data_IF_701195863908
#
_entry.id   IF_701195863908
#
_cell.length_a   1.000
_cell.length_b   1.000
_cell.length_c   1.000
_cell.angle_alpha   90.00
_cell.angle_beta   90.00
_cell.angle_gamma   90.00
#
_symmetry.space_group_name_H-M   'P 1'
#
loop_
_entity.id
_entity.type
_entity.pdbx_description
1 polymer ?
#
# COMPACT_ATOMS: atom_id res chain seq x y z
N UNK A 1 1.33 -72.35 15.31
CA UNK A 1 1.30 -71.07 14.25
C UNK A 1 0.17 -70.35 14.10
N UNK A 2 0.15 -69.39 15.06
CA UNK A 2 -1.13 -67.98 14.92
C UNK A 2 -0.28 -66.65 15.94
N UNK A 3 0.62 -66.01 14.49
CA UNK A 3 1.08 -65.15 14.93
C UNK A 3 1.80 -63.88 14.20
N UNK A 4 1.07 -63.60 12.85
CA UNK A 4 1.90 -62.57 12.28
C UNK A 4 0.87 -61.81 11.13
N UNK A 5 -0.44 -62.32 11.09
CA UNK A 5 -1.91 -61.06 10.44
C UNK A 5 -2.51 -60.38 11.08
N UNK A 6 -2.40 -60.75 12.31
CA UNK A 6 -2.77 -59.60 13.56
C UNK A 6 -2.63 -58.13 13.12
N UNK A 7 -0.94 -57.32 13.23
CA UNK A 7 -0.74 -56.64 12.86
C UNK A 7 -1.77 -55.29 11.58
N UNK A 8 -1.04 -56.35 10.62
CA UNK A 8 -2.27 -56.22 9.22
C UNK A 8 -3.40 -55.66 9.36
N UNK A 9 -4.34 -56.86 9.73
CA UNK A 9 -5.35 -56.32 9.66
C UNK A 9 -5.79 -55.00 10.70
N UNK A 10 -5.35 -54.88 12.06
CA UNK A 10 -5.40 -53.91 12.70
C UNK A 10 -5.14 -52.65 11.92
N UNK A 11 -3.85 -52.43 11.37
CA UNK A 11 -3.83 -51.21 10.55
C UNK A 11 -4.65 -51.19 9.66
N UNK A 12 -4.85 -52.03 9.15
CA UNK A 12 -6.01 -51.63 7.57
C UNK A 12 -7.47 -51.37 8.41
N UNK A 13 -7.76 -51.76 9.41
CA UNK A 13 -8.79 -51.68 10.05
C UNK A 13 -8.90 -49.91 10.50
N UNK A 14 -7.93 -49.73 10.86
CA UNK A 14 -7.53 -48.44 11.73
C UNK A 14 -7.07 -47.21 10.41
N UNK A 15 -7.11 -47.67 9.41
CA UNK A 15 -6.79 -46.99 8.05
C UNK A 15 -8.01 -46.44 7.41
N UNK A 16 -8.94 -47.72 7.68
CA UNK A 16 -10.26 -47.48 7.25
C UNK A 16 -11.48 -46.84 7.92
N UNK A 17 -10.72 -46.57 9.09
CA UNK A 17 -12.14 -45.89 10.28
C UNK A 17 -11.72 -44.14 10.30
N UNK A 18 -9.89 -44.44 10.06
CA UNK A 18 -9.17 -42.60 9.95
C UNK A 18 -9.89 -42.50 8.65
N UNK A 19 -10.25 -43.00 7.49
CA UNK A 19 -10.27 -42.71 6.28
C UNK A 19 -12.24 -42.53 5.97
N UNK A 20 -12.70 -43.00 6.69
CA UNK A 20 -14.29 -43.03 6.83
C UNK A 20 -14.87 -42.20 7.85
N UNK A 21 -14.26 -41.60 8.43
CA UNK A 21 -14.37 -40.42 9.39
C UNK A 21 -14.40 -38.89 8.46
N UNK A 22 -15.90 -38.66 8.24
CA UNK A 22 -16.39 -37.35 7.10
C UNK A 22 -15.41 -36.30 8.24
N UNK A 23 -14.42 -35.68 7.33
CA UNK A 23 -13.33 -34.40 7.62
C UNK A 23 -14.29 -33.29 7.85
N UNK A 24 -14.96 -32.82 8.86
CA UNK A 24 -15.53 -31.99 9.22
C UNK A 24 -15.17 -30.55 8.69
N UNK A 25 -15.91 -30.33 7.96
CA UNK A 25 -14.96 -28.94 7.13
C UNK A 25 -15.07 -27.76 8.03
N UNK A 26 -14.51 -27.56 8.86
CA UNK A 26 -13.80 -26.02 9.65
C UNK A 26 -13.92 -24.87 8.78
N UNK A 27 -15.00 -25.03 8.09
CA UNK A 27 -15.39 -23.34 7.37
C UNK A 27 -15.98 -22.61 8.72
N UNK A 28 -15.13 -21.99 9.06
CA UNK A 28 -15.35 -20.71 10.23
C UNK A 28 -15.73 -19.63 8.82
N UNK A 29 -16.99 -19.75 8.56
CA UNK A 29 -17.32 -18.63 7.27
C UNK A 29 -18.09 -17.69 8.38
N UNK A 30 -17.23 -16.81 8.75
CA UNK A 30 -17.91 -15.44 8.47
C UNK A 30 -18.47 -15.28 6.91
N UNK A 31 -19.30 -14.76 7.10
CA UNK A 31 -20.10 -14.36 5.74
C UNK A 31 -18.93 -12.91 5.10
N UNK A 32 -17.90 -13.33 3.99
CA UNK A 32 -17.39 -12.27 3.29
C UNK A 32 -18.75 -11.26 2.79
N UNK A 33 -19.01 -9.92 2.93
CA UNK A 33 -19.54 -9.28 2.64
C UNK A 33 -19.24 -9.54 1.09
N UNK A 34 -20.86 -9.83 0.66
CA UNK A 34 -20.87 -9.63 -1.05
C UNK A 34 -21.11 -8.40 -1.46
N UNK A 35 -19.92 -7.75 -1.85
CA UNK A 35 -20.44 -6.36 -2.13
C UNK A 35 -20.68 -6.46 -3.79
N UNK A 36 -22.13 -6.11 -3.78
CA UNK A 36 -22.46 -6.83 -5.24
C UNK A 36 -22.44 -5.30 -6.14
N UNK A 37 -21.98 -4.60 -5.73
CA UNK A 37 -21.71 -3.42 -6.95
C UNK A 37 -20.75 -3.58 -7.90
N UNK A 38 -21.34 -3.95 -9.20
CA UNK A 38 -20.73 -4.11 -10.39
C UNK A 38 -20.48 -3.07 -10.99
N UNK A 39 -19.68 -2.12 -10.22
CA UNK A 39 -18.35 -1.12 -10.09
C UNK A 39 -17.46 -1.08 -9.77
N UNK A 40 -16.43 -1.74 -11.50
CA UNK A 40 -15.04 -1.60 -11.35
C UNK A 40 -14.03 -0.55 -10.86
N UNK A 41 -14.44 0.31 -10.01
CA UNK A 41 -13.82 0.93 -9.06
C UNK A 41 -14.22 1.62 -7.34
N UNK A 42 -13.71 1.57 -6.69
CA UNK A 42 -14.41 2.23 -5.01
C UNK A 42 -14.04 3.84 -5.70
N UNK A 43 -15.48 4.60 -5.67
CA UNK A 43 -16.01 5.52 -5.49
C UNK A 43 -15.94 6.01 -4.53
N UNK A 44 -15.89 7.57 -4.17
CA UNK A 44 -15.67 8.68 -2.90
C UNK A 44 -16.49 7.84 -1.68
N UNK A 45 -16.55 8.27 -0.24
CA UNK A 45 -17.27 7.18 0.55
C UNK A 45 -18.60 7.93 0.70
N UNK A 46 -19.57 7.07 0.89
CA UNK A 46 -20.90 7.81 1.42
C UNK A 46 -20.90 9.29 2.25
N UNK A 47 -21.60 10.09 1.13
CA UNK A 47 -21.84 11.11 1.63
C UNK A 47 -20.28 12.15 1.66
N UNK A 48 -19.64 12.17 0.69
CA UNK A 48 -18.41 12.26 0.67
C UNK A 48 -18.71 14.07 0.09
N UNK A 49 -20.26 14.64 -0.79
CA UNK A 49 -21.00 15.71 -0.66
C UNK A 49 -20.43 16.91 0.52
N UNK A 50 -20.52 16.10 2.21
CA UNK A 50 -20.02 16.93 3.25
C UNK A 50 -18.75 17.61 2.96
N UNK A 51 -17.85 17.09 2.13
CA UNK A 51 -16.63 17.79 2.60
C UNK A 51 -16.51 18.30 1.44
N UNK A 52 -16.85 18.09 -0.21
CA UNK A 52 -17.01 18.61 -1.24
C UNK A 52 -18.05 18.65 -1.77
N UNK A 53 -18.67 20.46 -2.42
CA UNK A 53 -19.61 20.45 -3.02
C UNK A 53 -19.51 20.20 -4.35
N UNK A 54 -20.32 19.73 -5.36
CA UNK A 54 -20.27 19.69 -6.89
C UNK A 54 -19.30 18.61 -7.67
N UNK A 55 -18.70 17.71 -7.02
CA UNK A 55 -17.72 16.54 -7.04
C UNK A 55 -18.37 16.26 -8.61
N UNK A 56 -17.25 16.23 -9.90
CA UNK A 56 -17.38 15.37 -11.12
C UNK A 56 -17.00 14.10 -10.99
N UNK A 57 -17.22 13.52 -11.85
CA UNK A 57 -16.95 12.27 -11.64
C UNK A 57 -16.49 11.51 -13.27
N UNK A 58 -15.75 12.26 -14.52
CA UNK A 58 -15.54 11.71 -15.60
C UNK A 58 -13.87 11.42 -15.65
N UNK A 59 -13.25 11.02 -14.36
CA UNK A 59 -11.94 10.62 -14.56
C UNK A 59 -11.96 9.00 -14.66
N UNK A 60 -10.92 8.78 -15.77
CA UNK A 60 -10.90 7.52 -16.04
C UNK A 60 -9.68 6.87 -16.13
N UNK A 61 -9.47 5.50 -15.20
CA UNK A 61 -7.96 4.98 -15.19
C UNK A 61 -7.67 4.55 -16.75
N UNK A 62 -8.77 4.61 -18.00
CA UNK A 62 -8.20 3.86 -18.92
C UNK A 62 -6.99 4.29 -19.50
N UNK A 63 -5.91 3.24 -19.94
CA UNK A 63 -4.54 3.77 -20.48
C UNK A 63 -3.59 4.95 -19.78
N UNK A 64 -3.77 4.56 -18.40
CA UNK A 64 -2.97 4.69 -17.19
C UNK A 64 -2.47 3.73 -16.53
N UNK A 65 -1.15 3.60 -16.04
CA UNK A 65 -0.35 2.82 -15.52
C UNK A 65 -0.98 2.97 -14.04
N UNK A 66 -0.01 1.87 -13.18
CA UNK A 66 0.01 1.85 -11.78
C UNK A 66 -0.06 3.25 -11.11
N UNK A 67 -0.43 4.08 -10.16
CA UNK A 67 0.15 5.10 -10.22
C UNK A 67 -0.98 5.93 -8.90
N UNK A 68 -0.84 6.91 -8.76
CA UNK A 68 -1.82 8.63 -8.33
C UNK A 68 -1.89 9.68 -9.56
N UNK A 69 -3.13 10.09 -9.45
CA UNK A 69 -3.62 11.16 -10.52
C UNK A 69 -4.50 12.24 -9.85
N UNK A 70 -4.07 13.11 -9.72
CA UNK A 70 -4.68 14.42 -9.50
C UNK A 70 -5.80 14.53 -10.52
N UNK A 71 -7.25 14.89 -9.66
CA UNK A 71 -8.03 15.02 -10.25
C UNK A 71 -8.50 16.66 -10.22
N UNK A 72 -7.84 17.18 -11.82
CA UNK A 72 -8.31 18.84 -12.60
C UNK A 72 -9.24 19.12 -12.73
N UNK A 73 -10.40 18.36 -12.73
CA UNK A 73 -11.95 18.89 -13.01
C UNK A 73 -12.57 18.84 -11.29
N UNK A 74 -11.52 18.17 -10.58
CA UNK A 74 -12.16 18.79 -8.75
C UNK A 74 -11.15 19.92 -8.12
N UNK A 75 -10.68 20.25 -9.05
CA UNK A 75 -9.64 21.35 -8.23
C UNK A 75 -8.42 20.70 -7.78
N UNK A 76 -7.73 19.33 -7.88
CA UNK A 76 -6.89 18.77 -7.24
C UNK A 76 -7.62 18.07 -5.65
N UNK A 77 -8.54 18.68 -5.32
CA UNK A 77 -8.86 18.14 -3.70
C UNK A 77 -9.28 16.67 -3.98
N UNK A 78 -9.67 16.62 -4.97
CA UNK A 78 -10.02 14.56 -5.31
C UNK A 78 -8.48 13.82 -6.18
N UNK A 79 -8.24 12.78 -5.97
CA UNK A 79 -7.49 12.21 -6.42
C UNK A 79 -7.61 10.78 -6.54
N UNK A 80 -6.92 10.40 -7.49
CA UNK A 80 -7.42 8.78 -8.08
C UNK A 80 -6.09 8.39 -7.81
N UNK A 81 -6.24 6.76 -7.66
CA UNK A 81 -5.18 5.51 -7.65
C UNK A 81 -5.67 4.64 -8.33
N UNK A 82 -5.06 4.33 -9.39
CA UNK A 82 -5.39 3.50 -10.83
C UNK A 82 -4.19 2.28 -10.54
N UNK A 83 -4.97 1.08 -10.57
CA UNK A 83 -4.35 -0.42 -10.62
C UNK A 83 -4.65 -0.95 -12.39
N UNK A 84 -3.75 -1.41 -13.12
CA UNK A 84 -4.16 -1.83 -14.27
C UNK A 84 -4.48 -3.34 -14.06
N UNK A 85 -5.50 -3.71 -14.77
CA UNK A 85 -6.05 -5.21 -14.91
C UNK A 85 -6.05 -5.68 -16.26
N UNK A 86 -5.91 -6.88 -16.37
CA UNK A 86 -6.41 -7.81 -17.76
C UNK A 86 -7.22 -7.45 -18.64
N UNK A 87 -8.36 -6.89 -18.02
CA UNK A 87 -9.72 -6.66 -18.29
C UNK A 87 -10.27 -5.24 -17.78
N UNK A 88 -9.50 -4.07 -17.87
CA UNK A 88 -9.66 -2.50 -17.35
C UNK A 88 -8.48 -2.29 -16.40
N UNK A 89 -9.32 -1.62 -15.83
CA UNK A 89 -8.38 -1.01 -14.17
C UNK A 89 -9.41 -0.96 -13.43
N UNK A 90 -8.78 -0.55 -12.03
CA UNK A 90 -9.62 -0.48 -10.85
C UNK A 90 -9.18 0.63 -10.64
N UNK A 91 -9.80 1.90 -10.00
CA UNK A 91 -9.73 2.84 -9.82
C UNK A 91 -10.18 3.00 -7.82
N UNK A 92 -9.38 3.91 -6.95
CA UNK A 92 -10.05 4.45 -6.01
C UNK A 92 -9.81 5.74 -5.88
N UNK A 93 -11.20 6.20 -5.39
CA UNK A 93 -10.99 7.82 -5.14
C UNK A 93 -10.71 8.49 -3.61
N UNK A 94 -10.04 9.57 -3.43
CA UNK A 94 -10.03 9.86 -2.06
C UNK A 94 -9.93 11.56 -2.25
N UNK A 95 -10.68 12.58 -1.19
CA UNK A 95 -10.77 13.40 -0.92
C UNK A 95 -9.07 14.31 -0.02
N UNK A 96 -8.97 15.25 -0.40
CA UNK A 96 -8.02 15.92 0.69
C UNK A 96 -8.61 16.35 1.78
N UNK A 97 -8.41 16.26 2.82
CA UNK A 97 -8.45 17.23 3.93
C UNK A 97 -8.89 19.34 3.39
N UNK A 98 -9.93 19.47 4.09
CA UNK A 98 -9.99 20.87 4.05
C UNK A 98 -9.11 21.85 3.57
N UNK A 99 -8.64 22.85 2.54
CA UNK A 99 -7.89 24.08 2.37
C UNK A 99 -6.65 23.03 1.83
N UNK A 100 -6.42 21.35 1.31
CA UNK A 100 -5.73 21.37 0.97
C UNK A 100 -5.95 20.79 -0.55
N UNK A 101 -5.07 20.46 -1.08
CA UNK A 101 -4.97 19.74 -2.34
C UNK A 101 -3.79 18.54 -3.00
N UNK A 102 -4.02 17.78 -3.78
CA UNK A 102 -3.39 16.87 -4.00
C UNK A 102 -1.86 17.23 -4.59
N UNK A 103 -0.88 17.35 -4.38
CA UNK A 103 0.77 17.96 -5.18
C UNK A 103 0.73 16.53 -5.95
N UNK A 104 0.92 16.43 -7.03
CA UNK A 104 0.94 15.36 -8.44
C UNK A 104 2.46 15.59 -8.00
N UNK A 105 3.77 16.12 -8.12
CA UNK A 105 4.93 15.88 -7.80
C UNK A 105 5.48 15.69 -6.75
N UNK A 106 4.34 15.34 -5.51
CA UNK A 106 5.57 14.62 -4.23
C UNK A 106 4.12 13.37 -3.37
N UNK A 107 2.96 13.41 -4.43
CA UNK A 107 1.71 12.35 -4.09
C UNK A 107 1.43 12.54 -2.52
N UNK A 108 1.22 13.57 -2.49
CA UNK A 108 0.65 14.23 -0.78
C UNK A 108 -0.12 15.18 -0.96
N UNK A 109 -1.62 15.39 -0.17
CA UNK A 109 -2.59 16.18 -0.17
C UNK A 109 -1.43 17.67 0.56
N UNK A 110 -1.30 18.43 0.04
CA UNK A 110 -0.53 19.84 0.27
C UNK A 110 -1.64 21.29 0.33
N UNK A 111 -1.40 21.87 1.18
CA UNK A 111 -1.96 23.43 1.06
C UNK A 111 -1.77 23.88 -0.37
N UNK A 112 -2.39 24.80 -0.83
CA UNK A 112 -2.55 25.49 -1.88
C UNK A 112 -1.37 25.80 -2.47
N UNK A 113 -1.01 26.95 -1.22
CA UNK A 113 0.20 27.91 -1.53
C UNK A 113 2.10 27.02 -1.49
N UNK A 114 1.91 25.53 -0.98
CA UNK A 114 3.20 24.97 -0.96
C UNK A 114 2.99 23.58 -2.39
N UNK A 115 1.87 23.59 -2.70
CA UNK A 115 1.41 22.92 -3.94
C UNK A 115 1.40 23.31 -5.73
N UNK A 116 2.30 22.80 -6.62
CA UNK A 116 2.31 22.77 -7.67
C UNK A 116 0.95 23.55 -8.55
N UNK A 117 0.63 24.06 -9.47
CA UNK A 117 -0.26 24.55 -9.55
C UNK A 117 -1.30 23.20 -10.22
N UNK A 118 -3.10 23.21 -9.95
CA UNK A 118 -3.34 22.42 -10.29
C UNK A 118 -3.32 21.47 -11.34
N UNK A 119 -3.53 22.50 -12.41
CA UNK A 119 -3.51 22.88 -14.47
C UNK A 119 -2.06 21.65 -14.39
N UNK A 120 -1.20 21.92 -13.93
CA UNK A 120 -0.19 21.32 -14.18
C UNK A 120 0.53 19.88 -13.71
N UNK A 121 -0.23 19.47 -12.82
CA UNK A 121 -0.42 17.93 -12.56
C UNK A 121 0.19 16.80 -13.31
N UNK A 122 -0.34 17.29 -14.46
CA UNK A 122 -0.52 15.96 -15.94
C UNK A 122 1.09 16.04 -16.33
N UNK A 123 1.83 17.00 -15.92
CA UNK A 123 3.41 16.80 -16.13
C UNK A 123 4.14 16.62 -15.63
N UNK A 124 3.56 15.96 -14.65
CA UNK A 124 4.48 14.99 -13.51
C UNK A 124 3.24 13.07 -13.09
N UNK A 125 3.03 13.22 -14.20
CA UNK A 125 2.07 11.84 -14.03
C UNK A 125 3.16 10.59 -14.15
N UNK A 126 4.36 11.18 -15.24
CA UNK A 126 5.44 10.26 -15.72
C UNK A 126 5.85 10.22 -13.77
N UNK A 127 6.05 10.43 -12.96
CA UNK A 127 6.60 10.30 -11.86
C UNK A 127 5.81 8.99 -11.39
N UNK A 128 4.58 8.60 -11.72
CA UNK A 128 4.33 6.95 -11.44
C UNK A 128 4.97 5.77 -11.89
N UNK A 129 6.09 6.17 -12.75
CA UNK A 129 6.71 5.14 -13.31
C UNK A 129 7.70 4.87 -12.23
N UNK A 130 8.41 5.56 -11.15
CA UNK A 130 8.77 5.14 -10.09
C UNK A 130 8.21 4.21 -8.86
N UNK A 131 7.41 4.22 -9.00
CA UNK A 131 6.68 3.70 -7.86
C UNK A 131 7.26 2.22 -8.05
N UNK A 132 7.30 1.85 -6.65
CA UNK A 132 7.30 0.22 -6.67
C UNK A 132 9.01 -0.24 -7.60
N UNK A 133 9.60 1.15 -8.34
CA UNK A 133 11.35 0.38 -8.35
C UNK A 133 11.89 0.48 -7.40
N UNK A 134 12.90 -0.61 -7.41
CA UNK A 134 13.97 -0.74 -6.38
C UNK A 134 14.64 0.22 -6.61
N UNK A 135 15.58 0.97 -5.55
CA UNK A 135 16.61 1.91 -6.01
C UNK A 135 17.82 0.87 -5.81
N UNK A 136 18.80 0.67 -6.75
CA UNK A 136 19.57 -0.09 -7.34
C UNK A 136 20.99 0.99 -6.89
N UNK A 137 21.20 0.89 -5.32
CA UNK A 137 22.25 1.91 -5.05
C UNK A 137 23.63 1.34 -5.64
N UNK A 138 23.66 2.31 -6.64
CA UNK A 138 25.55 2.29 -7.38
C UNK A 138 26.73 2.68 -6.26
N UNK A 139 26.72 1.51 -5.13
CA UNK A 139 27.96 1.64 -4.83
C UNK A 139 29.21 2.50 -5.57
N UNK A 140 29.18 3.29 -5.76
CA UNK A 140 30.12 4.31 -6.33
C UNK A 140 31.28 3.88 -5.09
N UNK A 141 32.26 3.00 -5.53
CA UNK A 141 33.66 2.76 -5.14
C UNK A 141 34.54 4.24 -5.84
N UNK A 142 34.50 5.01 -4.76
CA UNK A 142 34.79 6.35 -5.10
C UNK A 142 36.79 5.65 -4.47
N UNK A 143 37.35 5.27 -5.05
CA UNK A 143 39.00 4.73 -4.44
C UNK A 143 39.49 6.17 -4.21
N UNK A 144 39.73 6.18 -2.94
CA UNK A 144 40.17 7.25 -1.82
C UNK A 144 41.47 7.44 -2.81
N UNK A 145 42.10 8.34 -3.27
CA UNK A 145 43.54 8.30 -3.42
C UNK A 145 44.11 10.22 -3.00
N UNK A 146 44.72 9.64 -1.56
CA UNK A 146 44.95 10.63 -0.49
C UNK A 146 45.89 11.46 -1.03
N UNK A 147 45.65 13.05 -1.42
CA UNK A 147 46.89 13.57 -1.11
C UNK A 147 46.55 15.12 -0.12
N UNK A 148 47.37 14.80 0.94
CA UNK A 148 47.02 15.85 1.88
C UNK A 148 47.48 17.35 2.00
N UNK A 149 46.55 17.86 2.21
CA UNK A 149 46.78 19.44 2.13
C UNK A 149 45.66 20.52 3.38
N UNK A 150 46.06 20.78 4.39
CA UNK A 150 45.65 20.88 5.47
C UNK A 150 44.69 22.06 5.61
N UNK A 151 43.40 22.10 5.93
CA UNK A 151 42.29 22.75 6.35
C UNK A 151 41.40 22.18 7.42
N UNK A 152 41.33 22.37 8.40
CA UNK A 152 40.38 22.45 9.23
C UNK A 152 38.90 22.81 9.53
N UNK A 153 37.97 22.40 10.01
CA UNK A 153 36.45 21.94 9.86
C UNK A 153 35.60 23.01 9.19
N UNK A 154 34.43 22.89 8.73
CA UNK A 154 32.97 23.21 8.93
C UNK A 154 31.81 22.04 9.10
N UNK A 155 31.28 22.27 9.99
CA UNK A 155 30.39 21.00 10.12
C UNK A 155 28.99 21.38 9.46
N UNK A 156 28.53 20.14 8.95
CA UNK A 156 26.71 20.01 8.52
C UNK A 156 26.75 18.66 8.04
N UNK A 157 26.46 17.60 9.12
CA UNK A 157 25.97 16.45 8.80
C UNK A 157 24.35 16.54 9.32
N UNK A 158 23.56 16.30 8.38
CA UNK A 158 22.31 16.41 9.27
C UNK A 158 22.03 15.20 9.47
N UNK A 159 21.28 15.13 10.84
CA UNK A 159 20.76 13.82 11.50
C UNK A 159 20.24 12.08 11.07
N UNK A 160 20.67 11.35 11.32
CA UNK A 160 20.35 10.44 11.15
C UNK A 160 19.23 9.50 11.91
N UNK A 161 18.25 9.83 11.49
CA UNK A 161 17.02 9.24 12.38
C UNK A 161 17.06 7.69 12.97
N UNK A 162 17.69 7.42 13.54
CA UNK A 162 17.36 6.08 13.66
C UNK A 162 16.66 5.80 15.41
N UNK A 163 15.35 5.49 14.79
CA UNK A 163 13.47 5.27 15.75
C UNK A 163 14.38 4.10 16.46
N UNK A 164 14.98 3.90 17.48
CA UNK A 164 14.82 3.06 18.73
C UNK A 164 13.94 3.35 19.95
N UNK A 165 13.26 2.05 20.13
CA UNK A 165 12.98 2.15 21.45
C UNK A 165 11.26 3.01 21.66
N UNK A 166 9.83 2.71 21.74
CA UNK A 166 10.04 1.66 23.54
C UNK A 166 9.25 0.36 23.51
N UNK A 167 10.41 -0.17 23.89
CA UNK A 167 9.48 -1.70 24.61
C UNK A 167 8.88 -1.38 25.54
N UNK A 168 8.01 -1.44 26.13
CA UNK A 168 6.93 -1.32 26.85
C UNK A 168 7.40 -2.50 28.26
N UNK A 169 8.04 -2.96 28.79
CA UNK A 169 8.32 -3.63 29.95
C UNK A 169 7.42 -3.50 30.93
N UNK A 170 6.73 -4.09 31.61
CA UNK A 170 6.02 -4.33 32.76
C UNK A 170 6.65 -4.29 33.98
N UNK A 171 7.12 -4.06 35.20
CA UNK A 171 6.87 -4.64 36.15
C UNK A 171 7.44 -2.99 37.45
N UNK A 172 5.95 -3.09 38.12
CA UNK A 172 6.09 -3.04 39.69
C UNK A 172 6.39 -2.00 40.76
N UNK A 173 4.96 -0.96 41.18
CA UNK A 173 5.39 -0.80 42.54
C UNK A 173 3.99 -0.16 42.67
N UNK A 174 2.51 -0.49 43.83
CA UNK A 174 3.02 -0.75 45.39
C UNK A 174 3.04 0.27 45.86
N UNK A 175 2.75 1.62 46.19
CA UNK A 175 2.01 1.96 47.60
C UNK A 175 0.66 2.58 47.31
#
# INVERSE_FOLDING_TARGET
MIRQSYPFVFFAVLFAIVWALPQQPRTSRRPVPEYKNKTGGLELPDNATLIRENIVDNFSCKERIYGYYADMENDCQIFHVCMPQTRGATRWSFICPAETVFNQATFVCTKTDNSIPCEESEKFYSLNEAIGKEVEEEESDMEHNTKESDVEPISSKPPVRTSRILNRNKSSRNQ
#
